data_IF_324356998120
#
_entry.id   IF_324356998120
#
_cell.length_a   1.000
_cell.length_b   1.000
_cell.length_c   1.000
_cell.angle_alpha   90.00
_cell.angle_beta   90.00
_cell.angle_gamma   90.00
#
_symmetry.space_group_name_H-M   'P 1'
#
loop_
_entity.id
_entity.type
_entity.pdbx_description
1 polymer ?
#
# COMPACT_ATOMS: atom_id res chain seq x y z
N UNK A 1 -0.60 -15.75 -0.48
CA UNK A 1 0.07 -15.50 -1.29
C UNK A 1 1.05 -14.68 -0.34
N UNK A 2 0.55 -13.79 0.42
CA UNK A 2 1.73 -12.76 1.13
C UNK A 2 2.18 -13.67 2.32
N UNK A 3 1.24 -13.82 2.75
CA UNK A 3 1.32 -14.75 4.67
C UNK A 3 2.69 -15.72 4.32
N UNK A 4 2.72 -16.42 3.03
CA UNK A 4 3.90 -17.16 2.69
C UNK A 4 5.08 -16.57 2.75
N UNK A 5 5.14 -15.30 1.63
CA UNK A 5 6.29 -14.31 1.40
C UNK A 5 6.57 -13.97 2.84
N UNK A 6 5.81 -13.55 4.01
CA UNK A 6 6.16 -12.67 5.22
C UNK A 6 7.07 -13.86 6.28
N UNK A 7 6.57 -15.05 6.05
CA UNK A 7 7.31 -16.13 6.85
C UNK A 7 8.24 -16.55 5.33
N UNK A 8 8.45 -16.68 4.43
CA UNK A 8 10.07 -16.61 3.87
C UNK A 8 10.88 -15.73 4.24
N UNK A 9 10.21 -14.12 4.35
CA UNK A 9 11.26 -13.19 4.34
C UNK A 9 11.49 -13.08 6.25
N UNK A 10 10.53 -13.84 6.64
CA UNK A 10 11.09 -13.35 8.69
C UNK A 10 12.07 -14.96 8.75
N UNK A 11 11.95 -16.19 8.11
CA UNK A 11 12.57 -16.71 8.19
C UNK A 11 13.87 -16.89 7.66
N UNK A 12 14.17 -15.91 6.35
CA UNK A 12 15.78 -15.81 5.45
C UNK A 12 16.29 -14.73 6.33
N UNK A 13 15.54 -13.96 6.79
CA UNK A 13 16.41 -12.38 6.95
C UNK A 13 16.79 -12.74 8.68
N UNK A 14 15.70 -13.38 9.46
CA UNK A 14 15.60 -12.90 10.68
C UNK A 14 14.77 -11.46 11.32
N UNK A 15 14.77 -10.61 10.12
CA UNK A 15 13.14 -9.51 10.77
C UNK A 15 12.12 -9.90 10.95
N UNK A 16 11.71 -8.87 11.75
CA UNK A 16 10.21 -8.86 12.04
C UNK A 16 9.23 -8.01 10.14
N UNK A 17 8.31 -9.09 10.11
CA UNK A 17 7.49 -8.76 8.91
C UNK A 17 6.16 -8.31 9.19
N UNK A 18 5.99 -7.33 9.01
CA UNK A 18 4.54 -6.93 9.15
C UNK A 18 3.78 -6.93 7.96
N UNK A 19 2.20 -7.63 8.25
CA UNK A 19 1.03 -7.79 7.24
C UNK A 19 0.63 -6.77 7.02
N UNK A 20 -0.34 -5.56 6.92
CA UNK A 20 -1.31 -5.41 6.33
C UNK A 20 -2.33 -5.68 7.06
N UNK A 21 -2.83 -7.04 6.32
CA UNK A 21 -4.19 -7.54 6.76
C UNK A 21 -4.57 -8.05 8.10
N UNK A 22 -3.22 -8.09 9.09
CA UNK A 22 -3.52 -8.35 10.26
C UNK A 22 -3.47 -7.27 11.36
N UNK A 23 -3.79 -6.17 10.61
CA UNK A 23 -4.07 -4.68 11.71
C UNK A 23 -4.88 -3.95 11.13
N UNK A 24 -5.74 -4.59 10.00
CA UNK A 24 -6.69 -3.30 9.38
C UNK A 24 -7.87 -2.58 10.24
N UNK A 25 -7.83 -3.13 11.48
CA UNK A 25 -9.23 -2.93 12.75
C UNK A 25 -8.52 -0.84 13.06
N UNK A 26 -7.42 0.07 13.11
CA UNK A 26 -7.28 0.80 13.23
C UNK A 26 -6.31 1.61 12.20
N UNK A 27 -6.98 2.42 11.23
CA UNK A 27 -6.10 2.78 9.86
C UNK A 27 -5.14 3.75 10.34
N UNK A 28 -5.04 4.51 11.15
CA UNK A 28 -4.22 5.71 12.20
C UNK A 28 -2.93 4.99 12.28
N UNK A 29 -3.17 4.28 13.19
CA UNK A 29 -2.03 2.95 13.83
C UNK A 29 -1.21 2.28 12.70
N UNK A 30 -1.92 2.09 11.94
CA UNK A 30 -1.44 1.08 10.24
C UNK A 30 -0.42 2.88 9.59
N UNK A 31 -0.94 3.71 9.47
CA UNK A 31 0.17 4.64 8.82
C UNK A 31 0.89 4.99 9.32
N UNK A 32 0.68 5.09 10.77
CA UNK A 32 1.43 5.50 12.09
C UNK A 32 3.10 4.72 11.62
N UNK A 33 2.60 3.53 11.60
CA UNK A 33 3.63 1.84 11.64
C UNK A 33 3.94 1.81 10.27
N UNK A 34 3.37 2.32 9.13
CA UNK A 34 4.26 2.44 7.69
C UNK A 34 5.19 3.91 7.77
N UNK A 35 5.09 5.54 8.22
CA UNK A 35 5.10 6.16 8.36
C UNK A 35 6.58 6.31 9.46
N UNK A 36 6.32 5.54 10.15
CA UNK A 36 7.67 5.50 11.54
C UNK A 36 8.17 4.46 11.85
N UNK A 37 8.27 3.08 11.36
CA UNK A 37 8.84 1.94 12.00
C UNK A 37 8.77 1.15 10.70
N UNK A 38 8.77 1.29 9.75
CA UNK A 38 8.84 0.71 8.65
C UNK A 38 9.95 1.15 7.86
N UNK A 39 11.12 0.34 7.71
CA UNK A 39 12.03 0.92 7.09
C UNK A 39 11.80 0.91 5.33
N UNK A 40 11.34 -0.69 4.97
CA UNK A 40 11.03 -1.04 4.08
C UNK A 40 9.67 -1.77 3.38
N UNK A 41 9.37 -1.10 2.42
CA UNK A 41 7.65 -1.64 2.18
C UNK A 41 7.83 -2.70 0.97
N UNK A 42 6.91 -3.33 1.17
CA UNK A 42 7.35 -4.34 0.10
C UNK A 42 5.76 -4.56 -0.69
N UNK A 43 5.53 -4.06 -1.67
CA UNK A 43 4.26 -4.47 -2.22
C UNK A 43 4.35 -5.14 -3.45
N UNK A 44 3.60 -6.26 -3.06
CA UNK A 44 3.10 -7.69 -3.45
C UNK A 44 1.98 -6.83 -4.61
N UNK A 45 1.94 -6.53 -5.47
CA UNK A 45 1.45 -5.97 -6.57
C UNK A 45 0.52 -6.83 -7.54
N UNK A 46 -0.89 -7.25 -6.81
CA UNK A 46 -1.55 -8.31 -7.45
C UNK A 46 -2.56 -6.92 -8.51
N UNK A 47 -3.62 -7.94 -9.16
CA UNK A 47 -4.34 -7.27 -9.96
C UNK A 47 -5.46 -6.09 -9.12
N UNK A 48 -5.67 -6.58 -8.04
CA UNK A 48 -6.60 -5.89 -7.32
C UNK A 48 -5.61 -5.15 -6.15
N UNK A 49 -4.22 -5.26 -5.64
CA UNK A 49 -3.57 -4.56 -5.08
C UNK A 49 -4.04 -3.19 -4.78
N UNK A 50 -3.87 -2.25 -6.18
CA UNK A 50 -3.79 -1.01 -5.65
C UNK A 50 -5.31 -0.32 -5.86
N UNK A 51 -6.14 -1.03 -6.04
CA UNK A 51 -7.39 -0.72 -5.93
C UNK A 51 -8.00 -0.47 -4.51
N UNK A 52 -7.40 -1.58 -3.62
CA UNK A 52 -7.87 -1.17 -2.34
C UNK A 52 -6.88 0.21 -1.78
N UNK A 53 -8.61 0.87 -0.74
CA UNK A 53 -8.05 2.17 -0.29
C UNK A 53 -6.88 2.13 0.56
N UNK A 54 -6.74 1.23 1.66
CA UNK A 54 -5.59 1.00 2.40
C UNK A 54 -4.33 0.68 2.32
N UNK A 55 -4.31 -0.53 1.21
CA UNK A 55 -2.81 -0.50 0.67
C UNK A 55 -2.08 0.59 -0.43
N UNK A 56 -3.28 1.37 -0.87
CA UNK A 56 -2.85 2.66 -1.54
C UNK A 56 -2.42 3.36 -0.52
N UNK A 57 -3.02 3.71 0.50
CA UNK A 57 -2.46 5.15 1.41
C UNK A 57 -1.52 4.27 1.65
N UNK A 58 -1.04 3.26 2.09
CA UNK A 58 0.43 3.01 2.41
C UNK A 58 1.50 3.20 1.49
N UNK A 59 1.36 2.82 0.32
CA UNK A 59 1.97 3.17 -0.90
C UNK A 59 2.60 4.97 -0.72
N UNK A 60 1.69 5.69 -0.58
CA UNK A 60 1.36 6.93 -0.33
C UNK A 60 2.20 7.56 0.39
N UNK A 61 1.93 7.01 1.82
CA UNK A 61 2.68 7.45 3.09
C UNK A 61 3.63 7.09 3.04
N UNK A 62 4.15 6.12 2.65
CA UNK A 62 6.04 5.41 2.25
C UNK A 62 6.47 6.07 1.56
N UNK A 63 6.11 6.80 0.06
CA UNK A 63 6.23 7.60 -0.93
C UNK A 63 7.02 9.28 -0.20
N UNK A 64 5.48 9.41 0.64
CA UNK A 64 5.60 10.79 1.57
C UNK A 64 6.75 10.72 2.51
N UNK A 65 7.07 9.67 3.25
CA UNK A 65 8.08 9.14 4.25
C UNK A 65 9.44 9.12 3.36
N UNK A 66 10.07 9.75 2.13
CA UNK A 66 10.92 9.27 1.17
C UNK A 66 11.82 7.72 1.66
N UNK A 67 10.76 6.72 2.71
CA UNK A 67 11.39 5.55 2.72
C UNK A 67 11.13 4.74 1.37
N UNK A 68 12.04 3.30 1.63
CA UNK A 68 12.04 2.29 0.26
C UNK A 68 11.26 1.22 0.41
N UNK A 69 10.47 1.61 -0.91
CA UNK A 69 9.80 0.75 -1.48
C UNK A 69 10.35 -0.21 -2.47
N UNK A 70 9.77 -1.53 -2.52
CA UNK A 70 10.18 -2.49 -3.65
C UNK A 70 9.14 -3.20 -3.70
N UNK A 71 8.65 -3.19 -5.50
CA UNK A 71 7.84 -3.49 -6.11
C UNK A 71 7.50 -4.76 -6.24
N UNK A 72 7.32 -5.98 -5.88
CA UNK A 72 7.36 -7.28 -6.71
C UNK A 72 5.85 -7.40 -7.46
N UNK A 73 6.08 -7.61 -9.22
CA UNK A 73 4.74 -7.65 -9.76
C UNK A 73 4.40 -8.91 -9.79
N UNK A 74 3.45 -9.60 -9.78
CA UNK A 74 2.47 -10.54 -9.99
C UNK A 74 2.44 -10.46 -11.68
N UNK A 75 2.14 -11.69 -12.16
CA UNK A 75 1.82 -12.31 -13.58
C UNK A 75 0.06 -11.83 -14.17
N UNK A 76 -0.50 -11.44 -12.87
CA UNK A 76 -1.59 -10.99 -13.22
C UNK A 76 -1.71 -9.26 -12.72
N UNK A 77 -0.64 -8.71 -12.34
CA UNK A 77 -0.76 -7.01 -12.24
C UNK A 77 -0.95 -6.68 -13.32
N UNK A 78 -2.14 -5.71 -13.39
CA UNK A 78 -2.28 -4.74 -14.40
C UNK A 78 -2.39 -3.27 -13.47
N UNK A 79 -1.58 -2.58 -14.12
CA UNK A 79 -1.03 -0.91 -13.73
C UNK A 79 -3.02 -0.12 -13.86
N UNK A 80 -2.97 0.75 -13.32
CA UNK A 80 -3.90 1.86 -13.82
C UNK A 80 -3.43 2.90 -14.70
N UNK A 81 -4.76 3.08 -15.38
CA UNK A 81 -3.93 3.29 -16.94
C UNK A 81 -4.55 4.88 -16.36
N UNK A 82 -3.96 5.91 -17.29
CA UNK A 82 -4.02 7.43 -16.84
C UNK A 82 -5.49 7.78 -16.59
N UNK A 83 -6.70 7.65 -17.93
CA UNK A 83 -7.68 7.41 -17.28
C UNK A 83 -8.30 7.05 -15.28
N UNK A 84 -7.76 5.89 -15.12
CA UNK A 84 -7.51 5.68 -13.47
C UNK A 84 -7.15 6.40 -12.65
N UNK A 85 -6.02 6.94 -13.06
CA UNK A 85 -4.58 7.95 -12.59
C UNK A 85 -5.68 9.09 -12.31
N UNK A 86 -6.35 10.07 -13.64
CA UNK A 86 -7.30 10.84 -13.30
C UNK A 86 -8.56 10.75 -12.24
N UNK A 87 -9.25 9.59 -12.07
CA UNK A 87 -10.09 9.54 -11.44
C UNK A 87 -10.31 8.18 -10.65
N UNK A 88 -9.13 8.06 -9.68
CA UNK A 88 -8.55 7.57 -8.71
C UNK A 88 -9.56 7.39 -7.37
N UNK A 89 -10.81 7.95 -7.55
CA UNK A 89 -12.07 7.95 -6.51
C UNK A 89 -12.88 6.57 -7.15
N UNK A 90 -13.01 6.73 -8.34
CA UNK A 90 -13.36 5.57 -9.02
C UNK A 90 -12.67 4.45 -9.06
N UNK A 91 -11.38 4.31 -9.34
CA UNK A 91 -10.30 3.41 -9.27
C UNK A 91 -10.59 2.62 -8.05
N UNK A 92 -10.52 3.18 -6.75
CA UNK A 92 -10.27 2.77 -5.54
C UNK A 92 -11.61 2.05 -4.74
N UNK A 93 -11.92 0.98 -5.00
CA UNK A 93 -12.96 0.27 -3.67
C UNK A 93 -13.00 1.00 -2.55
N UNK A 94 -13.20 2.61 -2.55
CA UNK A 94 -12.78 3.41 -1.11
C UNK A 94 -14.39 2.97 -0.33
N UNK A 95 -15.72 2.97 -1.18
CA UNK A 95 -16.43 2.87 -0.10
C UNK A 95 -16.47 4.43 0.63
N UNK A 96 -16.82 4.34 2.19
CA UNK A 96 -17.29 5.12 3.51
C UNK A 96 -15.83 5.00 3.67
N UNK A 97 -14.78 4.78 3.24
CA UNK A 97 -13.29 4.93 3.49
C UNK A 97 -12.80 6.82 3.63
N UNK A 98 -12.63 7.58 4.43
CA UNK A 98 -12.27 8.91 4.91
C UNK A 98 -10.49 8.97 4.61
N UNK A 99 -10.00 8.66 3.50
CA UNK A 99 -8.40 8.46 3.69
C UNK A 99 -7.96 10.03 3.08
N UNK A 100 -8.87 11.17 2.76
CA UNK A 100 -8.67 12.40 3.11
C UNK A 100 -8.29 12.93 4.77
N UNK A 101 -8.64 12.33 5.40
CA UNK A 101 -9.14 12.43 6.76
C UNK A 101 -7.79 12.24 7.49
N UNK A 102 -7.44 10.98 6.61
CA UNK A 102 -6.00 10.50 7.35
C UNK A 102 -4.60 11.08 6.30
N UNK A 103 -4.79 12.13 5.66
CA UNK A 103 -3.92 12.84 5.03
C UNK A 103 -3.43 12.23 3.17
N UNK A 104 -3.96 11.61 3.15
CA UNK A 104 -4.07 10.89 1.62
C UNK A 104 -5.26 11.22 0.87
N UNK A 105 -4.50 11.74 -0.18
CA UNK A 105 -5.48 12.37 -0.94
C UNK A 105 -5.14 11.53 -2.93
N UNK A 106 -6.40 12.24 -3.39
CA UNK A 106 -6.36 11.34 -4.47
C UNK A 106 -4.63 12.02 -5.94
N UNK A 107 -4.22 12.85 -5.72
CA UNK A 107 -3.26 13.61 -6.22
C UNK A 107 -2.31 12.76 -5.58
N UNK A 108 -1.66 12.36 -4.66
CA UNK A 108 -0.81 12.38 -3.60
C UNK A 108 -0.73 10.45 -3.83
N UNK A 109 -1.72 9.99 -4.14
CA UNK A 109 -1.90 8.94 -5.07
C UNK A 109 -0.91 8.46 -6.18
N UNK A 110 -1.72 9.44 -7.25
CA UNK A 110 -1.34 9.32 -8.54
C UNK A 110 -0.02 9.87 -8.73
N UNK A 111 0.64 10.60 -7.92
CA UNK A 111 2.34 10.88 -7.62
C UNK A 111 2.63 9.59 -7.32
N UNK A 112 2.69 8.64 -6.30
CA UNK A 112 2.49 7.48 -5.97
C UNK A 112 2.71 6.35 -7.15
N UNK A 113 2.15 6.83 -7.55
CA UNK A 113 1.71 4.74 -8.85
C UNK A 113 2.77 5.31 -9.96
N UNK A 114 2.87 6.58 -10.19
CA UNK A 114 3.90 7.10 -11.81
C UNK A 114 4.97 6.48 -11.10
#
# INVERSE_FOLDING_TARGET
>A
QARFFQLSVASATGRQVFLDSDHLVNLDDLFDVVRSRTEILVCLLTCNMLRRPYCAGEVVVMHQAAQKAFAVKSANFVPPSAAELDDLDSYLQAGDVGLAALGVTTPLMAAAFA
#
